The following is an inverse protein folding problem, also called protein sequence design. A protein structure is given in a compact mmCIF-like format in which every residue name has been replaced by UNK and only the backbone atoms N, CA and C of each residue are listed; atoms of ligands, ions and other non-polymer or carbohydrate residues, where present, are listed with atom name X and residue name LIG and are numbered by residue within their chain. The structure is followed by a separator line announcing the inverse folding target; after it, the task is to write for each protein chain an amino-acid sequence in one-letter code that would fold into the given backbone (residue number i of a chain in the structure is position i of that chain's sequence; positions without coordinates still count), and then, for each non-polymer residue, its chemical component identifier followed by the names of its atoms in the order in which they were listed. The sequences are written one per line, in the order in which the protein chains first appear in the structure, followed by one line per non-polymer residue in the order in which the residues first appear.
data_IF_878444941600
#
_entry.id   IF_878444941600
#
_cell.length_a   1.000
_cell.length_b   1.000
_cell.length_c   1.000
_cell.angle_alpha   90.00
_cell.angle_beta   90.00
_cell.angle_gamma   90.00
#
_symmetry.space_group_name_H-M   'P 1'
#
loop_
_entity.id
_entity.type
_entity.pdbx_description
1 polymer ?
#
# COMPACT_ATOMS: atom_id res chain seq x y z
N UNK A 1 -36.52 14.80 -32.78
CA UNK A 1 -34.93 15.08 -32.98
C UNK A 1 -34.08 15.56 -31.86
N UNK A 2 -34.22 16.82 -31.36
CA UNK A 2 -34.06 17.72 -30.75
C UNK A 2 -34.55 17.07 -29.42
N UNK A 3 -35.47 16.87 -28.74
CA UNK A 3 -36.16 16.45 -27.57
C UNK A 3 -35.69 14.81 -27.32
N UNK A 4 -35.16 13.99 -28.23
CA UNK A 4 -34.60 12.69 -27.98
C UNK A 4 -32.80 12.40 -27.29
N UNK A 5 -32.42 13.83 -27.79
CA UNK A 5 -31.05 14.75 -27.51
C UNK A 5 -31.20 15.15 -26.30
N UNK A 6 -31.97 16.17 -26.05
CA UNK A 6 -32.02 16.73 -24.62
C UNK A 6 -32.24 15.45 -23.86
N UNK A 7 -32.98 14.42 -23.65
CA UNK A 7 -32.95 13.22 -22.79
C UNK A 7 -32.31 12.61 -22.76
N UNK A 8 -31.57 11.95 -23.63
CA UNK A 8 -30.00 11.91 -23.17
C UNK A 8 -28.92 12.56 -22.50
N UNK A 9 -28.79 13.24 -22.65
CA UNK A 9 -27.97 14.32 -22.10
C UNK A 9 -28.38 14.25 -20.95
N UNK A 10 -29.52 15.02 -20.13
CA UNK A 10 -30.05 14.89 -18.66
C UNK A 10 -29.59 13.25 -18.16
N UNK A 11 -29.98 12.15 -18.74
CA UNK A 11 -29.74 11.35 -18.60
C UNK A 11 -28.36 10.81 -18.11
N UNK A 12 -27.16 11.35 -18.95
CA UNK A 12 -25.45 11.29 -19.04
C UNK A 12 -25.89 12.13 -18.02
N UNK A 13 -26.03 13.50 -17.45
CA UNK A 13 -25.51 14.07 -16.39
C UNK A 13 -25.82 13.49 -15.15
N UNK A 14 -27.04 12.78 -14.89
CA UNK A 14 -27.93 12.11 -13.75
C UNK A 14 -26.71 10.86 -13.46
N UNK A 15 -26.18 10.22 -14.59
CA UNK A 15 -25.72 8.86 -14.30
C UNK A 15 -23.94 9.94 -13.76
N UNK A 16 -23.50 11.03 -14.39
CA UNK A 16 -22.61 11.08 -14.15
C UNK A 16 -22.61 12.27 -12.09
N UNK A 17 -23.38 12.40 -12.20
CA UNK A 17 -23.45 12.89 -10.96
C UNK A 17 -23.12 11.70 -9.56
N UNK A 18 -24.25 10.31 -10.36
CA UNK A 18 -24.28 9.31 -9.49
C UNK A 18 -22.79 8.37 -9.37
N UNK A 19 -22.23 8.71 -10.08
CA UNK A 19 -20.76 8.14 -10.27
C UNK A 19 -20.23 9.01 -9.17
N UNK A 20 -19.96 10.14 -9.25
CA UNK A 20 -19.19 11.31 -8.56
C UNK A 20 -19.63 11.22 -7.20
N UNK A 21 -20.44 10.74 -6.91
CA UNK A 21 -21.38 10.73 -5.36
C UNK A 21 -20.48 9.55 -5.15
N UNK A 22 -20.54 8.35 -5.57
CA UNK A 22 -20.32 6.87 -5.68
C UNK A 22 -18.41 6.81 -5.13
N UNK A 23 -17.91 7.61 -6.27
CA UNK A 23 -16.19 7.63 -6.05
C UNK A 23 -15.93 8.77 -4.73
N UNK A 24 -16.81 9.74 -4.77
CA UNK A 24 -16.36 10.48 -3.35
C UNK A 24 -16.72 9.52 -2.04
N UNK A 25 -17.96 8.86 -1.97
CA UNK A 25 -18.08 7.71 -1.24
C UNK A 25 -16.87 7.01 -0.99
N UNK A 26 -16.53 6.32 -2.19
CA UNK A 26 -15.44 5.22 -1.89
C UNK A 26 -14.09 5.76 -1.18
N UNK A 27 -13.50 6.94 -2.16
CA UNK A 27 -12.39 7.66 -1.39
C UNK A 27 -12.76 7.60 -0.52
N UNK A 28 -13.75 8.45 0.56
CA UNK A 28 -13.55 8.87 2.14
C UNK A 28 -13.75 7.54 2.78
N UNK A 29 -14.34 6.21 1.95
CA UNK A 29 -13.93 4.74 3.09
C UNK A 29 -12.22 4.44 3.08
N UNK A 30 -12.23 4.28 1.77
CA UNK A 30 -10.32 3.92 1.53
C UNK A 30 -9.96 4.82 2.60
N UNK A 31 -9.69 5.86 2.39
CA UNK A 31 -8.69 7.22 3.22
C UNK A 31 -9.14 6.91 4.51
N UNK A 32 -10.06 6.66 5.09
CA UNK A 32 -10.24 5.69 6.54
C UNK A 32 -9.39 4.21 7.27
N UNK A 33 -9.78 3.70 5.81
CA UNK A 33 -9.03 2.31 6.28
C UNK A 33 -7.48 2.51 5.96
N UNK A 34 -7.23 3.53 5.38
CA UNK A 34 -5.69 3.40 4.91
C UNK A 34 -5.26 4.06 5.99
N UNK A 35 -6.08 5.01 6.80
CA UNK A 35 -5.24 5.51 8.23
C UNK A 35 -5.23 4.60 9.50
N UNK A 36 -6.52 3.82 9.40
CA UNK A 36 -6.07 2.48 10.04
C UNK A 36 -5.15 1.42 10.35
N UNK A 37 -4.29 1.30 9.25
CA UNK A 37 -3.97 0.20 8.29
C UNK A 37 -2.39 1.18 8.92
N UNK A 38 -2.19 1.80 8.00
CA UNK A 38 -0.70 2.76 8.64
C UNK A 38 -0.39 3.04 10.20
N UNK A 39 -1.41 3.50 10.78
CA UNK A 39 -1.07 3.93 12.25
C UNK A 39 -1.05 2.15 12.87
N UNK A 40 -1.52 1.12 12.53
CA UNK A 40 -1.94 -0.34 12.97
C UNK A 40 -0.21 -0.98 12.77
N UNK A 41 -0.11 -0.32 11.19
CA UNK A 41 1.14 -0.78 10.72
C UNK A 41 2.81 -0.03 11.28
N UNK A 42 2.70 1.06 11.61
CA UNK A 42 4.05 1.95 12.76
C UNK A 42 3.79 0.98 13.55
N UNK A 43 2.58 0.71 14.64
CA UNK A 43 3.25 0.01 16.07
C UNK A 43 3.33 -1.04 15.51
N UNK A 44 3.24 -1.80 14.69
CA UNK A 44 3.66 -4.02 14.62
C UNK A 44 5.44 -3.45 13.59
N UNK A 45 5.46 -2.50 12.98
CA UNK A 45 6.79 -1.64 12.42
C UNK A 45 7.96 -2.06 13.79
N UNK A 46 7.89 -1.17 14.48
CA UNK A 46 8.79 -0.96 15.67
C UNK A 46 8.81 -2.03 16.51
N UNK A 47 8.24 -3.33 16.71
CA UNK A 47 7.87 -4.35 17.60
C UNK A 47 8.58 -5.35 16.39
N UNK A 48 8.59 -5.37 15.40
CA UNK A 48 9.06 -6.04 14.58
C UNK A 48 10.52 -5.86 14.19
N UNK A 49 10.99 -4.64 14.57
CA UNK A 49 12.36 -4.23 14.36
C UNK A 49 13.11 -4.59 15.55
N UNK A 50 12.30 -4.36 16.14
CA UNK A 50 13.10 -4.63 17.88
C UNK A 50 13.38 -5.95 17.96
N UNK A 51 12.11 -7.18 17.39
CA UNK A 51 12.76 -8.37 17.45
C UNK A 51 13.37 -8.83 16.69
N UNK A 52 13.74 -8.21 15.91
CA UNK A 52 14.68 -8.81 14.70
C UNK A 52 16.19 -8.24 15.44
N UNK A 53 16.07 -6.86 15.77
CA UNK A 53 17.22 -6.10 16.73
C UNK A 53 18.32 -7.08 17.40
N UNK A 54 16.96 -7.74 18.37
CA UNK A 54 17.10 -8.02 19.14
C UNK A 54 17.40 -9.94 19.33
N UNK A 55 16.67 -10.26 18.33
CA UNK A 55 17.69 -11.98 17.33
C UNK A 55 18.81 -11.77 16.88
N UNK A 56 19.28 -10.91 16.10
CA UNK A 56 20.86 -10.50 16.20
C UNK A 56 21.67 -9.62 17.25
N UNK A 57 20.95 -9.49 18.25
CA UNK A 57 22.02 -9.04 19.30
C UNK A 57 22.26 -10.43 19.91
N UNK A 58 21.17 -11.55 20.19
CA UNK A 58 21.47 -12.56 20.83
C UNK A 58 22.23 -13.73 19.91
N UNK A 59 22.15 -13.38 18.67
CA UNK A 59 23.06 -13.79 18.07
C UNK A 59 24.53 -13.82 17.96
N UNK A 60 24.49 -12.56 17.51
CA UNK A 60 26.19 -12.06 18.29
C UNK A 60 26.29 -12.15 19.80
N UNK A 61 25.65 -12.44 20.76
CA UNK A 61 26.01 -12.25 22.53
C UNK A 61 26.02 -13.62 22.66
N UNK A 62 25.93 -14.44 21.74
CA UNK A 62 25.67 -15.78 22.55
C UNK A 62 27.17 -16.44 23.10
N UNK A 63 26.88 -16.56 24.43
CA UNK A 63 28.26 -16.57 25.49
C UNK A 63 29.17 -17.69 24.53
N UNK A 64 28.71 -18.60 24.13
CA UNK A 64 29.46 -19.47 23.11
C UNK A 64 30.01 -19.01 21.72
N UNK A 65 29.80 -17.65 21.49
CA UNK A 65 30.80 -16.87 20.31
C UNK A 65 31.99 -16.54 21.06
N UNK A 66 31.42 -15.59 22.20
CA UNK A 66 32.25 -14.46 23.12
C UNK A 66 33.50 -15.60 23.56
N UNK A 67 33.14 -16.97 24.46
CA UNK A 67 34.08 -18.16 25.07
C UNK A 67 34.71 -18.63 23.55
N UNK A 68 34.29 -18.69 22.85
CA UNK A 68 35.63 -19.38 22.01
C UNK A 68 36.25 -18.31 21.01
N UNK A 69 35.30 -17.35 21.24
CA UNK A 69 36.59 -16.39 20.74
C UNK A 69 37.86 -15.50 21.65
N UNK A 70 37.36 -15.31 22.86
CA UNK A 70 38.33 -15.55 23.78
C UNK A 70 39.33 -16.57 24.14
N UNK A 71 38.90 -17.81 23.74
CA UNK A 71 39.57 -19.31 23.87
C UNK A 71 40.27 -19.23 22.60
N UNK A 72 39.70 -18.53 21.68
CA UNK A 72 41.27 -18.63 20.54
C UNK A 72 41.72 -17.61 20.15
N UNK A 73 41.66 -16.54 20.59
CA UNK A 73 42.46 -15.39 21.28
C UNK A 73 44.00 -15.74 22.36
N UNK A 74 43.27 -16.76 23.18
CA UNK A 74 44.71 -17.03 24.33
C UNK A 74 45.10 -18.43 24.14
N UNK A 75 44.53 -19.24 23.38
CA UNK A 75 45.00 -20.42 23.19
C UNK A 75 45.18 -20.43 21.26
N UNK A 76 46.30 -20.01 20.53
CA UNK A 76 46.74 -20.35 19.22
C UNK A 76 45.90 -21.47 18.64
N UNK A 77 44.53 -22.22 18.73
CA UNK A 77 44.02 -22.67 18.11
C UNK A 77 44.04 -23.05 16.74
N UNK A 78 44.30 -23.82 15.94
CA UNK A 78 44.54 -23.78 14.32
C UNK A 78 42.93 -23.05 13.88
N UNK A 79 42.68 -22.15 13.02
CA UNK A 79 42.10 -21.38 12.44
C UNK A 79 40.68 -22.06 11.67
N UNK A 80 41.33 -23.67 11.93
CA UNK A 80 40.35 -24.60 10.90
C UNK A 80 39.26 -25.19 11.84
N UNK A 81 39.64 -25.20 13.07
CA UNK A 81 38.36 -25.68 14.28
C UNK A 81 37.59 -24.57 14.68
N UNK A 82 37.87 -23.11 14.82
CA UNK A 82 36.88 -22.28 15.14
C UNK A 82 36.35 -21.64 13.95
N UNK A 83 36.89 -21.77 12.57
CA UNK A 83 36.10 -21.92 11.38
C UNK A 83 34.85 -23.35 11.21
N UNK A 84 35.49 -24.42 11.41
CA UNK A 84 34.24 -25.21 11.37
C UNK A 84 33.23 -25.17 12.68
N UNK A 85 33.62 -24.60 13.56
CA UNK A 85 32.24 -24.11 15.06
C UNK A 85 31.41 -23.20 14.40
N UNK A 86 32.22 -22.10 13.79
CA UNK A 86 31.88 -21.20 13.22
C UNK A 86 29.94 -21.35 12.47
N UNK A 87 30.96 -22.47 11.16
CA UNK A 87 29.78 -23.16 10.17
C UNK A 87 29.14 -23.78 10.87
N UNK A 88 29.38 -24.55 11.61
CA UNK A 88 27.66 -25.32 12.30
C UNK A 88 27.29 -24.30 12.78
N UNK A 89 27.72 -23.54 13.81
CA UNK A 89 26.81 -22.60 14.65
C UNK A 89 25.89 -21.53 13.54
N UNK A 90 26.72 -21.08 12.62
CA UNK A 90 26.06 -20.76 10.84
C UNK A 90 24.83 -21.43 10.66
N UNK A 91 24.78 -22.81 10.21
CA UNK A 91 24.19 -24.29 9.78
C UNK A 91 22.79 -23.69 10.85
N UNK A 92 23.06 -23.65 12.13
CA UNK A 92 22.13 -24.28 13.44
C UNK A 92 21.33 -22.90 12.66
N UNK A 93 21.72 -21.73 13.10
CA UNK A 93 21.19 -20.76 13.12
C UNK A 93 20.75 -20.32 11.56
N UNK A 94 21.10 -20.80 10.60
CA UNK A 94 19.89 -20.80 9.67
C UNK A 94 18.91 -19.97 9.52
N UNK A 95 18.58 -21.61 10.38
CA UNK A 95 16.85 -21.51 9.93
C UNK A 95 15.87 -20.20 10.71
N UNK A 96 16.81 -19.54 12.01
CA UNK A 96 16.25 -18.29 12.43
C UNK A 96 16.90 -17.10 11.59
N UNK A 97 18.30 -17.37 11.05
CA UNK A 97 18.30 -15.81 9.74
C UNK A 97 17.27 -16.09 8.61
N UNK A 98 17.00 -17.46 7.98
CA UNK A 98 15.89 -17.67 7.02
C UNK A 98 14.49 -17.28 7.43
N UNK A 99 13.85 -17.21 8.69
CA UNK A 99 12.88 -16.33 9.24
C UNK A 99 12.99 -15.03 9.59
N UNK A 100 13.93 -14.46 9.70
CA UNK A 100 14.30 -12.90 9.93
C UNK A 100 14.45 -12.50 8.31
N UNK A 101 14.91 -13.02 7.72
CA UNK A 101 14.66 -12.72 6.54
C UNK A 101 13.44 -12.54 5.65
N UNK A 102 12.36 -13.43 5.52
CA UNK A 102 11.38 -13.90 5.75
C UNK A 102 10.80 -12.37 5.85
N UNK A 103 10.61 -11.87 7.29
CA UNK A 103 10.05 -11.16 8.22
C UNK A 103 10.09 -10.10 7.68
N UNK A 104 11.31 -9.44 7.11
CA UNK A 104 11.98 -8.24 6.71
C UNK A 104 11.35 -8.42 5.15
N UNK A 105 11.21 -9.29 4.67
CA UNK A 105 10.44 -9.15 3.26
C UNK A 105 8.80 -8.98 3.57
N UNK A 106 8.39 -9.61 4.40
CA UNK A 106 7.14 -9.31 4.31
C UNK A 106 6.76 -7.95 5.20
N UNK A 107 7.41 -7.09 5.71
CA UNK A 107 7.83 -5.61 6.05
C UNK A 107 7.85 -5.15 4.98
N UNK A 108 8.71 -5.26 4.19
CA UNK A 108 8.89 -4.31 2.62
C UNK A 108 7.47 -4.21 1.91
N UNK A 109 7.30 -5.51 1.71
CA UNK A 109 5.79 -5.21 1.10
C UNK A 109 4.27 -4.80 1.66
N UNK A 110 4.55 -5.25 3.03
CA UNK A 110 3.22 -4.35 3.25
C UNK A 110 3.85 -2.70 3.16
N UNK A 111 4.91 -2.19 3.34
CA UNK A 111 5.41 -0.91 3.17
C UNK A 111 5.10 -0.22 1.66
N UNK A 112 5.17 -1.05 0.71
CA UNK A 112 5.09 -1.22 -0.15
C UNK A 112 3.53 -0.57 -0.89
N UNK A 113 2.54 -1.79 -0.28
CA UNK A 113 1.46 -1.83 -0.59
C UNK A 113 0.58 -0.89 0.62
N UNK A 114 1.02 -0.41 1.06
CA UNK A 114 0.35 1.19 2.22
C UNK A 114 0.96 2.08 1.27
N UNK A 115 2.30 2.60 0.63
CA UNK A 115 2.50 3.76 0.09
C UNK A 115 1.48 3.47 -1.33
N UNK A 116 1.49 2.24 -1.92
CA UNK A 116 -0.11 2.24 -3.41
C UNK A 116 -1.12 2.71 -2.70
N UNK A 117 -1.39 1.84 -1.50
CA UNK A 117 -3.05 2.61 -1.25
C UNK A 117 -2.78 4.09 -0.95
N UNK A 118 -1.97 4.59 -0.45
CA UNK A 118 -1.69 6.56 -0.16
C UNK A 118 -1.80 6.59 -1.43
N UNK A 119 -0.97 6.29 -3.16
CA UNK A 119 -0.66 6.66 -3.88
C UNK A 119 -2.20 7.02 -4.64
N UNK A 120 -2.88 5.89 -4.46
CA UNK A 120 -4.14 6.01 -5.37
C UNK A 120 -5.40 6.15 -4.84
N UNK A 121 -5.05 6.40 -3.89
CA UNK A 121 -5.89 7.64 -2.57
C UNK A 121 -5.63 8.93 -3.03
N UNK A 122 -4.36 9.53 -2.94
CA UNK A 122 -4.10 10.46 -3.99
C UNK A 122 -4.85 11.12 -5.26
N UNK A 123 -4.21 10.10 -6.12
CA UNK A 123 -5.10 9.83 -7.48
C UNK A 123 -6.48 10.13 -7.53
N UNK A 124 -7.26 9.47 -6.87
CA UNK A 124 -8.96 9.17 -6.97
C UNK A 124 -9.05 10.83 -6.00
N UNK A 125 -8.17 11.32 -4.90
CA UNK A 125 -8.64 13.01 -4.88
C UNK A 125 -8.66 13.47 -6.11
N UNK A 126 -7.31 13.95 -6.41
CA UNK A 126 -6.83 14.98 -7.81
C UNK A 126 -8.60 14.36 -8.95
N UNK A 127 -8.75 13.26 -9.17
CA UNK A 127 -9.51 12.63 -10.20
C UNK A 127 -11.12 13.69 -9.54
N UNK A 128 -11.11 13.34 -8.25
CA UNK A 128 -12.43 13.69 -7.56
C UNK A 128 -12.55 15.70 -8.21
N UNK A 129 -11.59 15.90 -7.88
CA UNK A 129 -11.89 17.74 -7.48
C UNK A 129 -11.62 18.02 -9.43
N UNK A 130 -11.20 17.29 -10.06
CA UNK A 130 -10.98 17.51 -11.20
C UNK A 130 -13.03 17.05 -11.96
N UNK A 131 -13.61 16.11 -11.79
CA UNK A 131 -14.28 16.28 -11.84
C UNK A 131 -15.75 16.72 -11.46
N UNK A 132 -15.30 17.13 -10.66
CA UNK A 132 -16.23 18.76 -10.30
C UNK A 132 -16.18 20.04 -10.69
N UNK A 133 -15.24 19.99 -11.50
CA UNK A 133 -14.71 21.47 -12.18
C UNK A 133 -15.12 20.75 -13.79
N UNK A 134 -14.83 19.73 -14.06
CA UNK A 134 -15.78 19.28 -15.44
C UNK A 134 -17.07 19.16 -15.39
N UNK A 135 -17.93 18.75 -14.14
CA UNK A 135 -19.01 18.62 -14.48
C UNK A 135 -19.69 20.36 -14.09
N UNK A 136 -18.99 21.58 -13.45
CA UNK A 136 -19.37 22.91 -14.03
C UNK A 136 -19.37 22.91 -15.36
N UNK A 137 -18.36 22.90 -15.80
CA UNK A 137 -18.05 22.98 -17.38
C UNK A 137 -18.99 22.50 -18.18
N UNK A 138 -19.49 21.38 -18.21
CA UNK A 138 -20.20 20.54 -18.93
C UNK A 138 -22.11 21.19 -18.82
N UNK A 139 -21.97 21.17 -17.06
CA UNK A 139 -23.17 22.67 -17.19
C UNK A 139 -23.51 24.02 -17.57
N UNK A 140 -22.34 24.30 -17.36
CA UNK A 140 -22.69 25.80 -18.26
C UNK A 140 -22.10 25.81 -19.97
N UNK A 141 -21.34 24.96 -20.66
CA UNK A 141 -21.72 24.44 -21.95
C UNK A 141 -22.68 23.75 -22.82
N UNK A 142 -23.69 22.94 -22.04
CA UNK A 142 -25.08 22.70 -21.85
C UNK A 142 -25.72 23.13 -22.68
N UNK A 143 -26.30 24.47 -22.11
CA UNK A 143 -26.80 25.66 -22.56
C UNK A 143 -26.16 26.72 -24.04
N UNK A 144 -24.82 26.52 -24.56
CA UNK A 144 -24.34 27.29 -25.41
C UNK A 144 -23.73 26.44 -27.00
N UNK A 145 -23.33 24.92 -26.36
CA UNK A 145 -22.98 24.36 -27.33
C UNK A 145 -22.53 22.62 -27.23
N UNK A 146 -24.14 22.24 -27.67
CA UNK A 146 -24.05 21.16 -27.28
C UNK A 146 -23.27 19.83 -27.84
N UNK A 147 -22.67 20.19 -28.86
CA UNK A 147 -21.19 19.29 -29.26
C UNK A 147 -20.10 18.82 -28.35
N UNK A 148 -19.27 20.27 -27.79
CA UNK A 148 -18.08 20.40 -26.67
C UNK A 148 -18.85 19.92 -25.14
N UNK A 149 -20.34 20.13 -25.11
CA UNK A 149 -20.86 19.47 -24.13
C UNK A 149 -20.78 17.68 -23.91
N UNK A 150 -21.01 17.50 -24.84
CA UNK A 150 -20.83 16.00 -24.81
C UNK A 150 -19.22 15.20 -24.65
N UNK A 151 -18.63 16.21 -25.29
CA UNK A 151 -17.48 15.49 -25.11
C UNK A 151 -16.55 15.96 -23.66
N UNK A 152 -16.99 16.76 -23.07
CA UNK A 152 -16.41 17.09 -21.41
C UNK A 152 -17.78 16.16 -20.48
N UNK A 153 -18.67 15.66 -21.02
CA UNK A 153 -19.22 14.67 -20.36
C UNK A 153 -18.34 13.36 -20.37
N UNK A 154 -18.81 13.34 -21.60
CA UNK A 154 -17.38 11.85 -21.86
C UNK A 154 -16.40 11.83 -20.93
N UNK A 155 -15.81 13.09 -21.28
CA UNK A 155 -14.33 13.17 -20.76
C UNK A 155 -14.45 13.07 -18.83
N UNK A 156 -15.57 13.50 -18.69
CA UNK A 156 -16.37 13.68 -16.74
C UNK A 156 -16.22 12.27 -15.92
N UNK A 157 -17.34 11.40 -17.05
CA UNK A 157 -17.25 10.28 -16.78
C UNK A 157 -16.07 9.47 -16.83
N UNK A 158 -14.68 9.48 -17.88
CA UNK A 158 -13.70 9.22 -17.67
C UNK A 158 -12.75 8.94 -16.29
N UNK A 159 -12.85 10.23 -15.84
CA UNK A 159 -11.97 10.61 -14.48
C UNK A 159 -12.71 9.59 -13.56
N UNK A 160 -14.28 9.88 -13.02
CA UNK A 160 -15.12 8.97 -12.50
C UNK A 160 -14.92 7.62 -12.21
N UNK A 161 -15.01 6.87 -13.58
CA UNK A 161 -14.69 5.52 -13.63
C UNK A 161 -13.13 5.21 -13.19
N UNK A 162 -12.43 5.97 -13.14
CA UNK A 162 -11.11 6.03 -12.92
C UNK A 162 -10.43 6.44 -11.42
N UNK A 163 -11.46 7.11 -11.30
CA UNK A 163 -11.25 7.49 -9.49
C UNK A 163 -11.51 6.45 -8.85
N UNK A 164 -13.29 5.66 -9.08
CA UNK A 164 -13.67 3.93 -8.46
C UNK A 164 -13.06 3.22 -8.87
N UNK A 165 -12.48 2.90 -9.95
CA UNK A 165 -10.90 2.30 -10.08
C UNK A 165 -10.34 2.06 -8.87
N UNK A 166 -9.18 3.29 -8.72
CA UNK A 166 -8.55 3.44 -7.43
C UNK A 166 -9.01 2.82 -6.66
N UNK A 167 -9.67 3.64 -6.04
CA UNK A 167 -10.52 3.44 -4.51
C UNK A 167 -10.82 1.74 -4.54
N UNK A 168 -11.73 1.14 -5.57
CA UNK A 168 -11.65 0.02 -5.38
C UNK A 168 -10.22 -0.84 -5.13
N UNK A 169 -9.55 -1.17 -5.87
CA UNK A 169 -7.60 -1.44 -5.97
C UNK A 169 -7.55 -1.47 -4.78
N UNK A 170 -7.00 0.19 -4.56
CA UNK A 170 -6.64 0.40 -2.43
C UNK A 170 -7.98 -0.59 -2.01
N UNK A 171 -9.11 -0.98 -1.94
CA UNK A 171 -9.43 -1.29 -1.05
C UNK A 171 -9.18 -3.22 -1.08
N UNK A 172 -9.12 -3.63 -2.14
CA UNK A 172 -8.48 -5.09 -2.08
C UNK A 172 -7.38 -5.00 -1.55
N UNK A 173 -6.47 -3.96 -1.86
CA UNK A 173 -4.57 -4.20 -1.18
C UNK A 173 -4.99 -4.39 0.26
N UNK A 174 -5.82 -3.39 0.61
CA UNK A 174 -5.98 -2.80 1.93
C UNK A 174 -6.63 -4.29 2.86
N UNK A 175 -7.61 -5.47 2.23
CA UNK A 175 -7.90 -6.25 2.55
C UNK A 175 -7.02 -7.32 2.86
N UNK A 176 -6.54 -7.49 1.60
CA UNK A 176 -5.13 -8.62 1.64
C UNK A 176 -4.07 -8.29 2.91
N UNK A 177 -3.72 -7.18 3.02
CA UNK A 177 -2.76 -6.71 3.97
C UNK A 177 -3.16 -6.79 5.64
N UNK A 178 -4.56 -6.27 6.03
CA UNK A 178 -5.44 -6.27 7.21
C UNK A 178 -5.49 -7.84 7.34
N UNK A 179 -5.25 -9.04 6.48
CA UNK A 179 -5.59 -10.31 7.13
C UNK A 179 -4.23 -10.67 7.33
N UNK A 180 -3.15 -10.01 6.75
CA UNK A 180 -1.79 -10.80 7.17
C UNK A 180 -1.44 -9.71 8.43
N UNK A 181 -1.79 -8.75 8.88
CA UNK A 181 -1.29 -8.55 10.56
C UNK A 181 -2.14 -8.95 11.00
N UNK A 182 -3.40 -8.95 10.89
CA UNK A 182 -4.37 -9.77 12.45
C UNK A 182 -4.31 -11.23 12.43
N UNK A 183 -2.94 -12.55 11.56
CA UNK A 183 -2.63 -13.20 11.74
C UNK A 183 -1.48 -13.88 11.89
#
# INVERSE_FOLDING_TARGET
MYKHMLMNALFVELLSVIFLIEANVLYYLIIRKYIKLSTTWTKLKDKYLINIFSSILDFISSDEIIEQSLVSSTLNLKTESFKKFLEDNIKNEKDKILKMAKYIEDMEKIEKDISKIFSYTQNSKYLNISSILFLIIALITSKIVVEISNEVLGTLLGLELISIYFSLYSYFIYKADEKKLLH
#
